data_IF_139555645775
#
_entry.id   IF_139555645775
#
_cell.length_a   1.000
_cell.length_b   1.000
_cell.length_c   1.000
_cell.angle_alpha   90.00
_cell.angle_beta   90.00
_cell.angle_gamma   90.00
#
_symmetry.space_group_name_H-M   'P 1'
#
loop_
_entity.id
_entity.type
_entity.pdbx_description
1 polymer ?
#
# COMPACT_ATOMS: atom_id res chain seq x y z
N UNK A 1 -22.22 -35.70 -15.56
CA UNK A 1 -23.42 -36.45 -15.90
C UNK A 1 -24.68 -35.33 -16.88
N UNK A 2 -24.07 -34.04 -16.43
CA UNK A 2 -24.92 -32.91 -16.68
C UNK A 2 -24.38 -31.95 -18.25
N UNK A 3 -23.65 -32.65 -18.90
CA UNK A 3 -23.20 -31.94 -19.90
C UNK A 3 -23.35 -32.89 -21.43
N UNK A 4 -24.19 -33.89 -21.38
CA UNK A 4 -24.41 -34.64 -21.87
C UNK A 4 -25.66 -34.40 -22.72
N UNK A 5 -26.69 -33.49 -22.35
CA UNK A 5 -28.24 -33.30 -22.04
C UNK A 5 -28.44 -32.34 -23.20
N UNK A 6 -27.52 -31.38 -23.16
CA UNK A 6 -27.59 -30.03 -24.60
C UNK A 6 -28.93 -29.21 -23.77
N UNK A 7 -29.06 -29.48 -22.47
CA UNK A 7 -29.67 -28.64 -21.44
C UNK A 7 -28.91 -27.28 -21.11
N UNK A 8 -28.67 -25.70 -21.71
CA UNK A 8 -28.16 -24.67 -21.38
C UNK A 8 -28.59 -24.77 -19.67
N UNK A 9 -26.94 -24.73 -18.81
CA UNK A 9 -27.95 -24.95 -17.64
C UNK A 9 -28.30 -23.44 -17.21
N UNK A 10 -29.36 -23.34 -16.57
CA UNK A 10 -30.35 -22.83 -15.73
C UNK A 10 -29.61 -22.07 -14.67
N UNK A 11 -29.28 -21.00 -14.77
CA UNK A 11 -28.66 -20.42 -13.33
C UNK A 11 -27.29 -20.29 -13.06
N UNK A 12 -25.73 -19.42 -14.33
CA UNK A 12 -25.05 -18.82 -14.05
C UNK A 12 -25.02 -17.46 -14.11
N UNK A 13 -26.19 -17.02 -14.77
CA UNK A 13 -26.30 -15.46 -14.64
C UNK A 13 -27.40 -14.61 -14.15
N UNK A 14 -27.71 -14.56 -13.58
CA UNK A 14 -28.85 -13.59 -12.25
C UNK A 14 -28.11 -13.30 -11.50
N UNK A 15 -27.50 -13.67 -10.65
CA UNK A 15 -26.50 -13.65 -9.41
C UNK A 15 -25.36 -13.11 -9.88
N UNK A 16 -24.95 -13.39 -10.56
CA UNK A 16 -23.41 -12.89 -11.33
C UNK A 16 -23.58 -11.25 -12.01
N UNK A 17 -24.93 -11.76 -12.51
CA UNK A 17 -25.06 -10.39 -12.99
C UNK A 17 -25.76 -8.94 -12.11
N UNK A 18 -26.28 -9.53 -11.61
CA UNK A 18 -26.92 -8.61 -10.09
C UNK A 18 -25.34 -8.00 -9.69
N UNK A 19 -24.96 -9.18 -8.81
CA UNK A 19 -23.39 -8.82 -8.34
C UNK A 19 -22.29 -7.73 -9.31
N UNK A 20 -22.54 -8.10 -10.42
CA UNK A 20 -21.84 -7.06 -11.29
C UNK A 20 -22.39 -5.75 -10.90
N UNK A 21 -23.84 -5.63 -11.34
CA UNK A 21 -24.55 -4.53 -10.89
C UNK A 21 -24.34 -3.85 -9.63
N UNK A 22 -24.23 -4.34 -9.01
CA UNK A 22 -24.14 -3.98 -7.61
C UNK A 22 -22.25 -3.54 -7.33
N UNK A 23 -21.81 -4.35 -7.64
CA UNK A 23 -20.03 -4.22 -7.46
C UNK A 23 -20.09 -2.38 -8.40
N UNK A 24 -20.41 -2.02 -9.46
CA UNK A 24 -20.78 -0.60 -10.18
C UNK A 24 -21.14 0.20 -8.98
N UNK A 25 -22.17 0.00 -8.08
CA UNK A 25 -23.28 0.76 -7.67
C UNK A 25 -22.12 1.06 -6.12
N UNK A 26 -21.58 0.12 -5.68
CA UNK A 26 -20.50 -0.20 -4.66
C UNK A 26 -18.93 0.90 -4.94
N UNK A 27 -18.87 0.74 -6.25
CA UNK A 27 -17.41 1.32 -6.85
C UNK A 27 -17.71 2.83 -6.74
N UNK A 28 -19.01 3.12 -7.15
CA UNK A 28 -19.53 4.66 -7.15
C UNK A 28 -19.62 5.37 -5.77
N UNK A 29 -20.27 4.44 -5.12
CA UNK A 29 -20.01 4.83 -3.35
C UNK A 29 -19.18 5.09 -2.74
N UNK A 30 -17.83 4.06 -3.46
CA UNK A 30 -16.75 4.17 -2.39
C UNK A 30 -15.84 5.49 -2.82
N UNK A 31 -15.76 5.99 -4.47
CA UNK A 31 -15.43 6.87 -4.86
C UNK A 31 -15.99 8.01 -4.53
N UNK A 32 -17.21 8.39 -4.44
CA UNK A 32 -17.53 9.56 -3.67
C UNK A 32 -17.38 9.82 -2.43
N UNK A 33 -17.63 8.77 -1.41
CA UNK A 33 -17.26 8.55 -0.04
C UNK A 33 -15.56 9.16 0.14
N UNK A 34 -14.66 8.55 -0.94
CA UNK A 34 -13.00 8.95 -0.66
C UNK A 34 -13.13 10.36 -1.09
N UNK A 35 -13.69 10.99 -2.75
CA UNK A 35 -14.01 12.58 -2.81
C UNK A 35 -14.71 13.06 -1.69
N UNK A 36 -16.17 12.91 -0.73
CA UNK A 36 -16.10 13.88 0.23
C UNK A 36 -15.08 13.73 1.48
N UNK A 37 -14.70 12.79 1.27
CA UNK A 37 -13.08 12.41 2.68
C UNK A 37 -12.15 13.59 2.59
N UNK A 38 -12.32 13.73 1.13
CA UNK A 38 -10.73 14.57 0.45
C UNK A 38 -11.35 15.93 0.85
N UNK A 39 -12.67 16.38 0.17
CA UNK A 39 -13.30 17.90 0.89
C UNK A 39 -13.53 17.91 2.20
N UNK A 40 -13.38 17.02 3.15
CA UNK A 40 -13.43 17.47 4.25
C UNK A 40 -12.18 17.72 5.46
N UNK A 41 -10.92 17.09 4.63
CA UNK A 41 -9.46 17.12 5.09
C UNK A 41 -9.58 18.68 4.55
N UNK A 42 -9.69 19.54 3.42
CA UNK A 42 -9.57 20.68 3.25
C UNK A 42 -10.28 21.76 3.78
N UNK A 43 -11.54 21.42 4.33
CA UNK A 43 -12.40 22.01 4.93
C UNK A 43 -11.97 22.07 6.28
N UNK A 44 -11.11 20.76 7.70
CA UNK A 44 -10.36 20.91 7.97
C UNK A 44 -9.29 22.50 8.27
N UNK A 45 -8.73 21.76 6.86
CA UNK A 45 -6.95 22.60 7.12
C UNK A 45 -7.79 23.87 7.17
N UNK A 46 -8.26 24.33 6.53
CA UNK A 46 -9.10 25.58 5.98
C UNK A 46 -9.63 26.47 7.80
N UNK A 47 -10.30 25.53 8.40
CA UNK A 47 -10.26 26.00 9.74
C UNK A 47 -9.33 26.01 11.37
N UNK A 48 -8.48 25.33 10.23
CA UNK A 48 -7.36 25.04 11.45
C UNK A 48 -6.49 26.48 11.07
N UNK A 49 -6.45 27.25 9.86
CA UNK A 49 -5.79 27.90 9.09
C UNK A 49 -4.83 27.56 8.57
N UNK A 50 -4.49 26.58 7.90
CA UNK A 50 -4.10 25.90 7.25
C UNK A 50 -4.46 25.57 5.68
N UNK A 51 -5.22 26.76 5.06
CA UNK A 51 -5.39 26.44 3.78
C UNK A 51 -4.25 26.06 2.67
N UNK A 52 -5.30 25.10 2.09
CA UNK A 52 -3.67 25.20 0.90
C UNK A 52 -2.47 24.25 1.20
N UNK A 53 -2.70 24.15 2.82
CA UNK A 53 -1.43 23.21 2.92
C UNK A 53 -1.31 21.74 2.30
N UNK A 54 -0.21 21.02 1.95
CA UNK A 54 0.17 19.82 2.20
C UNK A 54 -0.27 19.47 3.06
N UNK A 55 -0.67 17.83 2.70
CA UNK A 55 -0.97 16.91 4.13
C UNK A 55 0.04 15.61 4.20
N UNK A 56 -0.18 14.97 5.39
CA UNK A 56 0.93 13.67 4.91
C UNK A 56 -0.16 12.55 4.75
N UNK A 57 0.29 11.35 4.09
CA UNK A 57 0.03 10.46 3.65
C UNK A 57 0.66 9.20 4.15
N UNK A 58 0.14 8.22 4.41
CA UNK A 58 0.80 6.92 4.36
C UNK A 58 -0.07 5.94 3.30
N UNK A 59 0.92 4.76 3.32
CA UNK A 59 0.36 3.92 2.49
C UNK A 59 0.77 2.25 2.91
N UNK A 60 -0.47 1.44 2.18
CA UNK A 60 -0.17 0.12 2.38
C UNK A 60 -0.80 -0.69 0.72
N UNK A 61 0.21 -2.03 0.82
CA UNK A 61 -0.37 -2.43 -0.73
C UNK A 61 -0.28 -3.59 -0.27
N UNK A 62 -1.27 -4.54 -0.76
CA UNK A 62 -1.89 -5.82 -0.52
C UNK A 62 -1.63 -6.75 -1.72
N UNK A 63 -1.35 -7.32 -1.90
CA UNK A 63 -1.22 -8.47 -2.77
C UNK A 63 -2.05 -9.94 -2.57
N UNK A 64 -2.75 -10.09 -3.49
CA UNK A 64 -3.41 -11.87 -3.45
C UNK A 64 -2.33 -12.80 -3.32
N UNK A 65 -0.86 -13.03 -2.82
CA UNK A 65 -0.07 -14.08 -2.70
C UNK A 65 -0.69 -14.95 -2.15
N UNK A 66 -0.83 -16.14 -1.98
CA UNK A 66 -1.04 -17.15 -0.75
C UNK A 66 0.00 -16.96 0.16
N UNK A 67 0.00 -17.43 1.61
CA UNK A 67 0.46 -16.79 2.52
C UNK A 67 2.00 -17.35 2.55
N UNK A 68 2.67 -18.76 2.16
CA UNK A 68 3.87 -19.35 1.53
C UNK A 68 4.04 -19.09 0.27
N UNK A 69 3.36 -18.29 -0.49
CA UNK A 69 4.26 -18.54 -2.09
C UNK A 69 5.73 -17.59 -2.39
N UNK A 70 5.65 -16.73 -0.91
CA UNK A 70 7.19 -16.40 -1.24
C UNK A 70 7.95 -16.64 -0.32
N UNK A 71 8.00 -18.03 -0.10
CA UNK A 71 8.89 -18.69 0.53
C UNK A 71 10.02 -19.51 -0.35
N UNK A 72 11.38 -18.93 -0.43
CA UNK A 72 12.21 -18.92 -1.54
C UNK A 72 12.87 -18.51 -2.67
N UNK A 73 13.57 -18.61 -3.85
CA UNK A 73 13.40 -17.89 -5.00
C UNK A 73 12.53 -18.15 -6.10
N UNK A 74 11.41 -17.95 -6.25
CA UNK A 74 10.48 -18.08 -7.01
C UNK A 74 10.55 -17.37 -8.48
N UNK A 75 11.31 -17.70 -9.15
CA UNK A 75 11.39 -17.02 -10.83
C UNK A 75 10.01 -16.50 -11.60
N UNK A 76 8.68 -16.27 -10.68
CA UNK A 76 7.72 -15.91 -11.32
C UNK A 76 6.79 -14.92 -10.57
N UNK A 77 6.34 -14.12 -10.37
CA UNK A 77 5.80 -13.62 -9.38
C UNK A 77 4.10 -13.99 -9.41
N UNK A 78 4.02 -14.73 -8.01
CA UNK A 78 2.47 -15.55 -7.83
C UNK A 78 0.86 -14.73 -8.04
N UNK A 79 1.56 -13.12 -7.49
CA UNK A 79 0.57 -12.40 -7.53
C UNK A 79 0.11 -12.14 -8.96
N UNK A 80 -1.47 -12.12 -8.97
CA UNK A 80 -2.01 -11.68 -9.90
C UNK A 80 -2.81 -10.44 -9.88
N UNK A 81 -3.29 -9.91 -8.93
CA UNK A 81 -3.77 -8.70 -7.92
C UNK A 81 -3.50 -8.19 -7.37
N UNK A 82 -3.22 -6.60 -7.12
CA UNK A 82 -2.46 -5.71 -6.15
C UNK A 82 -3.96 -4.51 -5.83
N UNK A 83 -4.29 -4.36 -4.32
CA UNK A 83 -4.88 -3.58 -3.73
C UNK A 83 -4.25 -2.54 -3.23
N UNK A 84 -3.97 -0.86 -3.71
CA UNK A 84 -2.87 0.10 -3.06
C UNK A 84 -3.39 1.24 -2.69
N UNK A 85 -3.74 1.14 -1.18
CA UNK A 85 -4.28 2.30 -0.45
C UNK A 85 -3.59 3.30 -0.10
N UNK A 86 -4.34 4.39 0.05
CA UNK A 86 -3.61 6.03 0.41
C UNK A 86 -4.34 6.55 1.62
N UNK A 87 -4.17 6.35 2.69
CA UNK A 87 -4.89 6.77 3.31
C UNK A 87 -3.81 8.28 4.20
N UNK A 88 -4.90 9.25 4.97
CA UNK A 88 -4.48 10.63 5.06
C UNK A 88 -3.97 10.49 6.85
N UNK A 89 -3.11 11.63 7.28
CA UNK A 89 -2.74 11.13 8.72
C UNK A 89 -2.95 12.68 8.86
N UNK A 90 -4.21 13.61 8.95
CA UNK A 90 -4.42 14.89 9.06
C UNK A 90 -5.62 14.88 10.64
N UNK A 91 -6.10 13.66 10.27
CA UNK A 91 -7.22 13.14 10.99
C UNK A 91 -6.74 11.86 11.84
N UNK A 92 -7.64 11.78 13.22
CA UNK A 92 -7.16 10.60 13.83
C UNK A 92 -7.65 9.38 13.57
N UNK A 93 -8.58 9.30 12.24
CA UNK A 93 -9.26 7.90 12.05
C UNK A 93 -8.56 7.07 10.79
N UNK A 94 -7.75 8.44 10.39
CA UNK A 94 -6.65 7.88 8.64
C UNK A 94 -7.79 7.46 7.64
N UNK A 95 -8.46 8.06 7.52
CA UNK A 95 -9.40 7.73 6.46
C UNK A 95 -8.68 7.51 5.30
N UNK A 96 -8.75 6.40 4.69
CA UNK A 96 -8.57 5.79 2.96
C UNK A 96 -9.21 7.24 1.90
N UNK A 97 -7.77 7.52 1.46
CA UNK A 97 -8.85 9.01 0.60
C UNK A 97 -8.16 8.57 -1.22
N UNK A 98 -7.92 7.16 -1.48
CA UNK A 98 -7.70 6.99 -2.81
C UNK A 98 -7.11 4.82 -2.52
N UNK A 99 -7.18 4.57 -3.81
CA UNK A 99 -7.09 3.02 -3.78
C UNK A 99 -7.28 2.81 -5.18
N UNK A 100 -6.17 1.91 -5.57
CA UNK A 100 -5.99 1.52 -7.03
C UNK A 100 -5.95 0.17 -6.71
N UNK A 101 -6.95 -0.85 -7.59
CA UNK A 101 -7.02 -1.86 -7.77
C UNK A 101 -6.41 -2.77 -9.07
N UNK A 102 -5.23 -2.74 -8.90
CA UNK A 102 -4.75 -3.40 -10.30
C UNK A 102 -4.98 -5.12 -10.69
N UNK A 103 -5.62 -5.18 -11.66
CA UNK A 103 -5.68 -7.04 -11.85
C UNK A 103 -5.45 -7.36 -13.47
N UNK A 104 -4.14 -8.54 -13.51
CA UNK A 104 -4.18 -8.89 -14.23
C UNK A 104 -4.93 -9.75 -15.13
N UNK A 105 -6.10 -10.33 -14.23
CA UNK A 105 -6.77 -11.64 -14.77
C UNK A 105 -8.13 -11.35 -15.57
N UNK A 106 -8.22 -11.70 -16.92
CA UNK A 106 -9.12 -11.28 -17.44
C UNK A 106 -9.33 -12.97 -18.70
N UNK A 107 -10.80 -13.78 -18.40
CA UNK A 107 -10.97 -14.95 -18.60
C UNK A 107 -11.33 -15.00 -20.08
N UNK A 108 -12.06 -13.45 -20.54
CA UNK A 108 -12.58 -13.52 -21.86
C UNK A 108 -11.15 -13.46 -23.18
N UNK A 109 -10.42 -12.70 -22.66
CA UNK A 109 -9.04 -12.58 -22.97
C UNK A 109 -7.92 -13.63 -23.12
N UNK A 110 -8.06 -14.67 -22.10
CA UNK A 110 -7.54 -16.11 -22.06
C UNK A 110 -8.18 -16.91 -23.13
N UNK A 111 -9.45 -16.86 -22.97
CA UNK A 111 -10.63 -18.22 -23.99
C UNK A 111 -10.19 -17.53 -25.67
N UNK A 112 -9.87 -16.03 -25.84
CA UNK A 112 -9.71 -15.58 -27.08
C UNK A 112 -8.03 -16.06 -27.65
N UNK A 113 -7.32 -15.92 -26.77
CA UNK A 113 -5.59 -16.54 -26.97
C UNK A 113 -5.86 -17.45 -26.89
N UNK A 114 -6.46 -18.95 -26.44
CA UNK A 114 -7.11 -20.56 -26.65
C UNK A 114 -7.12 -20.62 -27.57
N UNK A 115 -8.52 -19.61 -28.38
CA UNK A 115 -8.68 -19.97 -29.63
C UNK A 115 -7.60 -19.44 -31.01
N UNK A 116 -6.64 -18.98 -30.67
CA UNK A 116 -5.88 -18.30 -31.72
C UNK A 116 -5.66 -17.11 -32.12
N UNK A 117 -6.50 -15.80 -31.18
CA UNK A 117 -6.90 -14.47 -31.64
C UNK A 117 -6.12 -14.07 -30.86
N UNK A 118 -5.17 -13.10 -31.50
CA UNK A 118 -4.21 -12.31 -30.95
C UNK A 118 -5.04 -10.96 -30.24
N UNK A 119 -5.23 -10.82 -28.69
CA UNK A 119 -5.42 -10.21 -27.89
C UNK A 119 -4.82 -9.63 -26.65
N UNK A 120 -4.82 -7.83 -26.37
CA UNK A 120 -4.31 -7.31 -25.73
C UNK A 120 -5.00 -7.26 -24.31
N UNK A 121 -4.50 -7.51 -23.14
CA UNK A 121 -5.18 -7.00 -21.66
C UNK A 121 -4.06 -5.82 -21.52
N UNK A 122 -4.61 -4.94 -20.93
CA UNK A 122 -6.03 -4.39 -20.77
C UNK A 122 -5.90 -4.19 -22.67
N UNK A 123 -7.72 -3.61 -22.76
CA UNK A 123 -8.30 -3.26 -24.42
C UNK A 123 -8.89 -3.63 -25.06
N UNK A 124 -8.93 -4.93 -24.79
CA UNK A 124 -10.51 -5.80 -25.98
C UNK A 124 -12.23 -5.64 -25.08
N UNK A 125 -13.03 -5.44 -26.09
CA UNK A 125 -14.43 -5.21 -25.13
C UNK A 125 -14.52 -6.51 -23.86
N UNK A 126 -14.84 -6.22 -22.91
CA UNK A 126 -14.88 -7.11 -21.77
C UNK A 126 -13.88 -7.62 -21.15
N UNK A 127 -12.96 -6.91 -21.47
CA UNK A 127 -11.57 -7.03 -20.59
C UNK A 127 -11.82 -6.39 -18.94
N UNK A 128 -11.54 -7.55 -18.27
CA UNK A 128 -11.44 -7.15 -16.61
C UNK A 128 -10.25 -6.86 -16.67
N UNK A 129 -8.91 -7.39 -17.25
CA UNK A 129 -7.95 -6.71 -16.94
C UNK A 129 -7.64 -5.28 -16.42
N UNK A 130 -6.90 -4.80 -15.12
CA UNK A 130 -6.72 -3.41 -15.10
C UNK A 130 -5.16 -3.36 -15.39
N UNK A 131 -4.37 -4.20 -15.64
CA UNK A 131 -3.18 -3.94 -15.91
C UNK A 131 -2.81 -4.58 -16.89
N UNK A 132 -1.80 -4.61 -17.96
CA UNK A 132 -1.10 -5.46 -18.39
C UNK A 132 -0.39 -7.38 -18.14
N UNK A 133 -0.81 -8.05 -18.38
CA UNK A 133 -0.09 -9.63 -18.38
C UNK A 133 1.19 -9.24 -17.91
N UNK A 134 2.27 -8.95 -18.30
CA UNK A 134 3.76 -8.43 -18.49
C UNK A 134 4.03 -7.84 -17.30
N UNK A 135 2.94 -6.47 -16.25
CA UNK A 135 3.42 -5.69 -15.61
C UNK A 135 4.14 -6.53 -14.94
N UNK A 136 5.11 -5.68 -13.86
CA UNK A 136 5.00 -6.12 -12.58
C UNK A 136 3.74 -5.58 -11.46
N UNK A 137 3.29 -6.95 -10.55
CA UNK A 137 2.43 -6.34 -9.58
C UNK A 137 2.41 -5.73 -8.63
N UNK A 138 4.24 -6.17 -8.42
CA UNK A 138 4.67 -5.03 -6.84
C UNK A 138 5.20 -3.71 -7.62
N UNK A 139 4.85 -3.42 -8.39
CA UNK A 139 5.07 -1.80 -9.40
C UNK A 139 4.16 -0.78 -8.51
N UNK A 140 5.08 -0.66 -7.11
CA UNK A 140 4.05 0.03 -6.29
C UNK A 140 4.42 2.14 -6.76
N UNK A 141 5.81 1.94 -7.64
CA UNK A 141 6.08 3.45 -8.07
C UNK A 141 4.25 3.77 -8.87
N UNK A 142 4.01 2.67 -9.77
CA UNK A 142 2.78 3.04 -10.65
C UNK A 142 1.53 3.22 -9.94
N UNK A 143 1.42 2.27 -8.88
CA UNK A 143 0.18 2.27 -8.01
C UNK A 143 0.03 3.02 -7.12
N UNK A 144 1.47 4.06 -6.91
CA UNK A 144 1.22 5.52 -6.06
C UNK A 144 0.86 6.36 -7.49
N UNK A 145 1.36 6.63 -8.49
CA UNK A 145 0.91 7.64 -9.26
C UNK A 145 -0.51 7.52 -9.81
N UNK A 146 -0.67 6.49 -9.82
CA UNK A 146 -2.43 6.32 -9.92
C UNK A 146 -3.30 6.88 -9.35
N UNK A 147 -2.83 6.47 -7.97
CA UNK A 147 -3.79 7.50 -6.58
C UNK A 147 -3.40 8.69 -6.61
N UNK A 148 -2.33 9.52 -7.19
CA UNK A 148 -2.32 11.05 -6.96
C UNK A 148 -2.82 10.94 -7.90
N UNK A 149 -2.62 10.63 -9.22
CA UNK A 149 -3.72 11.24 -10.46
C UNK A 149 -5.03 11.42 -9.68
N UNK A 150 -5.65 10.51 -9.44
CA UNK A 150 -7.28 10.89 -8.56
C UNK A 150 -7.53 11.75 -7.74
N UNK A 151 -6.45 11.99 -7.02
CA UNK A 151 -6.13 13.09 -6.32
C UNK A 151 -6.22 14.65 -6.99
N UNK A 152 -5.46 14.71 -8.18
CA UNK A 152 -5.93 15.76 -9.09
C UNK A 152 -6.95 15.89 -9.82
N UNK A 153 -7.37 15.00 -10.33
CA UNK A 153 -9.02 15.00 -11.11
C UNK A 153 -9.84 15.52 -10.07
N UNK A 154 -9.73 16.21 -8.90
CA UNK A 154 -10.77 16.53 -8.07
C UNK A 154 -10.29 18.05 -8.41
N UNK A 155 -11.86 18.80 -8.53
CA UNK A 155 -12.32 20.32 -8.12
C UNK A 155 -11.02 21.29 -7.93
N UNK A 156 -10.45 20.70 -6.18
CA UNK A 156 -9.54 21.25 -5.37
C UNK A 156 -9.12 20.09 -5.46
N UNK A 157 -7.49 20.10 -5.81
CA UNK A 157 -6.89 19.24 -5.77
C UNK A 157 -6.17 18.45 -4.20
N UNK A 158 -5.96 17.55 -3.57
CA UNK A 158 -5.03 17.99 -2.43
C UNK A 158 -3.68 17.08 -2.71
N UNK A 159 -2.79 18.23 -2.22
CA UNK A 159 -1.28 17.98 -2.03
C UNK A 159 -1.03 17.31 -1.26
N UNK A 160 0.77 16.12 -1.41
CA UNK A 160 0.91 15.45 -0.46
C UNK A 160 2.26 15.88 -0.18
N UNK A 161 2.61 16.31 1.15
CA UNK A 161 3.97 16.58 1.37
C UNK A 161 4.61 15.72 1.78
N UNK A 162 4.32 14.67 2.61
CA UNK A 162 4.98 13.57 3.16
C UNK A 162 4.46 12.28 3.43
N UNK A 163 5.23 10.76 2.87
CA UNK A 163 4.61 10.20 2.50
C UNK A 163 5.32 9.05 3.12
N UNK A 164 4.41 8.24 4.09
CA UNK A 164 4.77 7.43 5.27
C UNK A 164 4.75 5.64 4.32
N UNK A 165 5.79 5.11 4.13
CA UNK A 165 5.95 3.62 3.30
C UNK A 165 6.50 2.96 4.32
N UNK A 166 6.73 1.54 4.13
CA UNK A 166 7.53 0.83 4.64
C UNK A 166 9.37 0.86 4.01
N UNK A 167 9.73 1.55 4.18
CA UNK A 167 11.02 2.47 3.41
C UNK A 167 11.34 1.45 2.13
N UNK A 168 10.63 1.71 1.03
CA UNK A 168 10.67 1.27 -0.58
C UNK A 168 10.53 3.02 -0.74
N UNK A 169 11.11 3.47 -1.61
CA UNK A 169 11.08 4.89 -2.17
C UNK A 169 10.69 4.76 -3.23
N UNK A 170 10.45 3.73 -3.77
CA UNK A 170 9.66 3.25 -5.68
C UNK A 170 8.29 4.29 -5.69
N UNK A 171 7.53 3.89 -4.78
CA UNK A 171 6.52 4.59 -4.67
C UNK A 171 6.54 6.27 -4.26
N UNK A 172 7.24 6.69 -3.86
CA UNK A 172 7.31 8.15 -3.20
C UNK A 172 8.13 8.87 -4.59
N UNK A 173 8.70 7.38 -5.63
CA UNK A 173 9.04 8.81 -6.56
C UNK A 173 7.82 8.83 -7.95
N UNK A 174 7.49 7.89 -7.95
CA UNK A 174 6.04 8.11 -8.75
C UNK A 174 4.98 8.54 -8.17
N UNK A 175 5.23 8.84 -6.75
CA UNK A 175 3.97 10.13 -6.39
C UNK A 175 4.70 11.16 -6.79
N UNK A 176 5.82 11.29 -6.29
CA UNK A 176 6.13 12.95 -6.36
C UNK A 176 6.53 13.29 -8.04
N UNK A 177 6.48 12.14 -9.39
CA UNK A 177 6.63 12.31 -10.82
C UNK A 177 5.36 12.90 -10.92
N UNK A 178 3.94 12.18 -10.51
CA UNK A 178 2.77 12.48 -11.02
C UNK A 178 2.36 13.57 -10.34
N UNK A 179 3.12 14.59 -9.20
CA UNK A 179 2.48 15.19 -8.55
C UNK A 179 3.15 16.64 -9.15
N UNK A 180 4.24 16.30 -9.92
CA UNK A 180 5.27 17.64 -9.98
C UNK A 180 5.68 18.00 -8.86
N UNK A 181 5.97 17.41 -7.78
CA UNK A 181 6.42 18.06 -6.66
C UNK A 181 7.21 16.92 -5.51
N UNK A 182 8.93 17.17 -5.28
CA UNK A 182 9.19 16.10 -4.58
C UNK A 182 8.54 16.24 -2.99
N UNK A 183 7.83 14.76 -2.67
CA UNK A 183 7.47 13.80 -1.68
C UNK A 183 8.26 13.58 -0.90
N UNK A 184 8.60 13.75 0.73
CA UNK A 184 9.20 13.80 1.38
C UNK A 184 8.89 12.05 1.82
N UNK A 185 9.64 11.21 1.86
CA UNK A 185 9.63 9.48 2.24
C UNK A 185 9.98 9.74 4.01
N UNK A 186 8.81 9.17 4.29
CA UNK A 186 8.91 9.01 5.44
C UNK A 186 9.00 7.00 5.77
N UNK A 187 9.75 6.39 6.94
CA UNK A 187 9.44 5.13 7.27
C UNK A 187 8.47 5.10 8.53
N UNK A 188 7.63 3.97 7.99
CA UNK A 188 7.01 3.40 9.13
C UNK A 188 7.51 3.24 10.52
N UNK A 189 6.92 3.35 11.78
CA UNK A 189 7.48 3.61 13.03
C UNK A 189 8.03 2.00 13.22
N UNK A 190 7.22 0.93 12.71
CA UNK A 190 7.97 -0.60 12.96
C UNK A 190 9.35 -0.61 11.73
N UNK A 191 9.62 -0.39 10.82
CA UNK A 191 10.95 -0.37 10.34
C UNK A 191 11.18 0.76 10.16
N UNK A 192 11.28 1.62 10.63
CA UNK A 192 11.94 2.63 11.67
C UNK A 192 12.71 1.97 12.77
N UNK A 193 12.01 1.71 13.62
CA UNK A 193 12.51 1.02 14.82
C UNK A 193 13.69 -0.68 14.18
N UNK A 194 12.99 -1.35 13.48
CA UNK A 194 13.71 -2.58 13.14
C UNK A 194 14.94 -2.41 12.07
N UNK A 195 15.04 -1.29 11.34
CA UNK A 195 15.98 -0.27 11.40
C UNK A 195 17.34 -0.44 11.87
N UNK A 196 16.81 0.42 13.20
CA UNK A 196 17.45 0.88 14.17
C UNK A 196 18.05 -0.30 15.16
N UNK A 197 16.97 -1.49 15.48
CA UNK A 197 17.23 -2.81 15.93
C UNK A 197 18.53 -3.39 14.55
N UNK A 198 18.44 -3.38 13.46
CA UNK A 198 19.74 -3.95 12.66
C UNK A 198 21.19 -3.22 12.39
N UNK A 199 21.13 -2.16 12.75
CA UNK A 199 22.05 -0.83 12.93
C UNK A 199 22.66 -0.88 14.24
N UNK A 200 22.11 -1.13 15.51
CA UNK A 200 22.62 -1.63 16.52
C UNK A 200 23.32 -2.82 16.94
N UNK A 201 22.41 -3.73 15.83
CA UNK A 201 23.44 -5.03 16.00
C UNK A 201 24.65 -5.47 14.86
N UNK A 202 24.78 -4.34 14.38
CA UNK A 202 25.99 -4.27 13.49
C UNK A 202 27.01 -3.30 14.10
N UNK A 203 26.54 -2.30 15.10
CA UNK A 203 27.75 -1.38 15.81
C UNK A 203 28.49 -1.96 16.34
N UNK A 204 29.79 -1.33 16.27
CA UNK A 204 31.59 -2.01 16.53
C UNK A 204 31.34 -1.51 18.36
N UNK A 205 31.05 -2.83 18.92
CA UNK A 205 30.86 -2.87 20.03
C UNK A 205 31.94 -3.13 20.60
N UNK A 206 32.55 -2.81 22.04
CA UNK A 206 33.30 -3.78 23.06
C UNK A 206 33.64 -5.17 22.58
N UNK A 207 34.64 -5.69 22.89
CA UNK A 207 34.43 -6.71 22.79
C UNK A 207 34.21 -7.71 24.36
N UNK A 208 34.54 -6.68 25.32
CA UNK A 208 34.43 -7.10 26.68
C UNK A 208 32.92 -6.79 26.71
N UNK A 209 32.06 -5.38 25.99
CA UNK A 209 30.59 -5.29 26.61
C UNK A 209 29.85 -6.89 26.64
N UNK A 210 29.77 -7.97 26.18
CA UNK A 210 28.93 -8.70 25.65
C UNK A 210 29.65 -10.18 26.01
N UNK A 211 28.98 -11.06 27.58
CA UNK A 211 29.69 -12.33 27.84
C UNK A 211 29.54 -13.19 26.99
N UNK A 212 30.57 -14.19 26.73
CA UNK A 212 30.28 -15.06 26.00
C UNK A 212 31.64 -15.70 25.68
N UNK A 213 31.93 -16.88 25.63
CA UNK A 213 33.19 -17.73 25.57
C UNK A 213 33.24 -17.85 23.91
N UNK A 214 32.25 -18.14 23.13
CA UNK A 214 32.60 -18.01 22.03
C UNK A 214 32.05 -16.99 21.18
N UNK A 215 32.64 -16.52 19.94
CA UNK A 215 31.78 -15.58 18.81
C UNK A 215 30.38 -15.81 19.00
N UNK A 216 29.79 -16.54 18.67
CA UNK A 216 28.31 -16.31 18.01
C UNK A 216 27.54 -16.78 19.58
N UNK A 217 28.22 -17.03 20.79
CA UNK A 217 27.46 -16.55 21.71
C UNK A 217 27.42 -15.23 22.07
N UNK A 218 28.81 -14.43 22.19
CA UNK A 218 29.12 -12.60 22.09
C UNK A 218 27.78 -12.05 21.01
N UNK A 219 27.62 -12.58 19.92
CA UNK A 219 26.96 -12.40 18.57
C UNK A 219 25.02 -12.25 19.17
N UNK A 220 24.81 -13.69 19.87
CA UNK A 220 23.30 -13.99 20.60
C UNK A 220 23.07 -12.61 21.69
N UNK A 221 23.91 -12.45 22.29
CA UNK A 221 23.89 -11.44 23.45
C UNK A 221 23.69 -10.21 23.17
N UNK A 222 24.21 -9.80 21.81
CA UNK A 222 24.53 -8.67 20.98
C UNK A 222 23.01 -8.70 20.47
N UNK A 223 22.90 -9.06 19.68
CA UNK A 223 21.24 -9.65 19.22
C UNK A 223 19.92 -9.00 19.81
N UNK A 224 20.24 -9.89 21.20
CA UNK A 224 19.06 -9.82 22.02
C UNK A 224 19.10 -8.48 22.78
N UNK A 225 20.70 -7.37 22.89
CA UNK A 225 20.37 -6.41 23.53
C UNK A 225 20.28 -5.18 22.56
N UNK A 226 20.25 -5.79 21.20
CA UNK A 226 19.55 -4.95 19.88
C UNK A 226 18.32 -4.56 20.15
N UNK A 227 17.12 -5.97 20.13
CA UNK A 227 15.93 -6.11 20.46
C UNK A 227 15.64 -5.54 21.54
N UNK A 228 15.94 -5.31 23.05
CA UNK A 228 16.06 -4.88 24.11
C UNK A 228 15.14 -3.16 23.90
N UNK A 229 16.83 -3.38 23.39
CA UNK A 229 17.06 -1.43 22.98
C UNK A 229 16.10 -1.03 21.43
N UNK A 230 15.74 -1.60 21.09
CA UNK A 230 14.56 -1.00 19.74
C UNK A 230 12.80 -1.04 21.09
N UNK A 231 12.88 -2.12 21.55
CA UNK A 231 11.96 -2.08 22.39
C UNK A 231 11.54 -0.73 23.72
N UNK A 232 12.63 -0.66 23.93
CA UNK A 232 12.68 0.59 25.32
C UNK A 232 12.43 2.01 24.35
N UNK A 233 13.33 2.07 23.12
CA UNK A 233 13.31 3.45 21.88
C UNK A 233 11.72 3.16 21.55
N UNK A 234 11.29 2.52 21.51
CA UNK A 234 9.56 2.59 20.91
C UNK A 234 8.98 3.10 22.00
N UNK A 235 9.02 2.53 23.44
CA UNK A 235 8.06 2.59 24.02
C UNK A 235 8.25 4.04 25.14
N UNK A 236 9.17 4.67 25.31
CA UNK A 236 9.36 6.19 24.83
C UNK A 236 8.85 6.93 24.25
N UNK A 237 9.14 6.28 23.17
CA UNK A 237 8.63 7.25 21.84
C UNK A 237 6.77 7.44 21.80
N UNK A 238 6.43 5.95 21.64
CA UNK A 238 4.75 5.85 22.08
C UNK A 238 4.55 6.24 23.29
N UNK A 239 5.12 6.62 24.54
CA UNK A 239 4.58 7.25 25.72
C UNK A 239 4.95 8.71 25.35
N UNK A 240 5.76 9.08 24.78
CA UNK A 240 6.32 10.58 24.58
C UNK A 240 4.92 11.06 23.69
N UNK A 241 4.86 10.32 22.35
CA UNK A 241 3.33 10.87 21.78
C UNK A 241 1.87 10.30 21.98
N UNK A 242 1.80 10.12 23.28
CA UNK A 242 0.45 10.03 23.84
C UNK A 242 0.37 11.29 25.09
N UNK A 243 1.66 11.22 25.46
CA UNK A 243 2.06 12.53 26.66
C UNK A 243 1.39 13.79 26.01
N UNK A 244 2.07 14.55 25.10
CA UNK A 244 1.49 15.28 24.41
C UNK A 244 0.82 15.41 23.47
N UNK A 245 0.19 14.62 23.18
CA UNK A 245 -1.14 14.37 22.32
C UNK A 245 -1.40 14.58 21.09
N UNK A 246 -0.17 14.15 20.35
CA UNK A 246 0.66 13.87 19.27
C UNK A 246 1.17 15.82 18.59
N UNK A 247 1.48 16.73 19.52
CA UNK A 247 1.40 18.14 19.24
C UNK A 247 3.32 18.12 19.22
N UNK A 248 3.35 18.07 17.85
CA UNK A 248 5.24 17.86 18.20
C UNK A 248 5.89 18.90 18.48
N UNK A 249 5.86 20.07 17.94
CA UNK A 249 6.49 21.63 18.74
C UNK A 249 6.55 21.55 20.44
N UNK A 250 5.71 20.54 21.06
CA UNK A 250 5.76 20.07 22.48
C UNK A 250 6.90 19.01 22.87
N UNK A 251 6.92 18.30 21.85
CA UNK A 251 7.88 17.12 21.98
C UNK A 251 9.40 17.44 21.97
N UNK A 252 9.85 18.42 22.12
CA UNK A 252 11.55 19.23 21.98
C UNK A 252 12.26 19.20 23.00
#
# INVERSE_FOLDING_TARGET
MLLVANIKPASATNIHQTCNKVCKIITDVNKNSMKKIRQVIQELNEKCGLANTPIRAERDARYNNATFSAIGKTPFQAATQVTYTLSENVTKKKNVMAVFCGNKLCKKGTHLRAKGKEVTCPGHEDCTATIPPETTIGDEKRSAAECISELQSDDRPLVISHFTSDGDSAAVFGASEKQGHMIENLKDLCNFFDSQRKQTAKAPFSSHMFPGRTKAMRESMQRRFALDLKLRCRTEYENCFKHFSSDLPLMK
#
